data_IF_975040084155
#
_entry.id   IF_975040084155
#
_cell.length_a   1.000
_cell.length_b   1.000
_cell.length_c   1.000
_cell.angle_alpha   90.00
_cell.angle_beta   90.00
_cell.angle_gamma   90.00
#
_symmetry.space_group_name_H-M   'P 1'
#
loop_
_entity.id
_entity.type
_entity.pdbx_description
1 polymer ?
#
# COMPACT_ATOMS: atom_id res chain seq x y z
N UNK A 1 -8.33 -5.21 10.10
CA UNK A 1 -8.05 -3.74 10.05
C UNK A 1 -8.30 -2.98 9.92
N UNK A 2 -8.68 -1.82 10.57
CA UNK A 2 -9.50 -0.74 10.17
C UNK A 2 -8.09 0.71 10.08
N UNK A 3 -8.13 1.32 9.19
CA UNK A 3 -7.63 2.16 8.93
C UNK A 3 -8.26 3.52 9.00
N UNK A 4 -7.94 4.82 9.36
CA UNK A 4 -8.70 5.72 9.63
C UNK A 4 -7.71 7.11 9.13
N UNK A 5 -9.13 8.01 8.65
CA UNK A 5 -8.64 9.03 7.71
C UNK A 5 -9.24 10.20 8.37
N UNK A 6 -8.18 11.06 8.74
CA UNK A 6 -8.18 12.09 9.88
C UNK A 6 -7.90 13.30 9.18
N UNK A 7 -8.62 13.95 8.32
CA UNK A 7 -8.27 15.38 7.52
C UNK A 7 -8.22 16.81 8.85
N UNK A 8 -7.36 17.48 8.96
CA UNK A 8 -7.26 18.58 9.65
C UNK A 8 -6.95 19.92 8.90
N UNK A 9 -7.50 19.88 7.57
CA UNK A 9 -7.32 21.36 6.62
C UNK A 9 -6.11 21.21 5.96
N UNK A 10 -4.93 21.30 7.10
CA UNK A 10 -3.47 21.44 6.57
C UNK A 10 -2.74 20.26 6.73
N UNK A 11 -3.12 19.48 7.39
CA UNK A 11 -2.42 17.60 7.21
C UNK A 11 -3.74 16.53 7.14
N UNK A 12 -3.45 15.49 6.40
CA UNK A 12 -3.95 14.46 6.51
C UNK A 12 -3.13 13.73 7.65
N UNK A 13 -3.92 12.51 8.48
CA UNK A 13 -3.36 11.54 9.00
C UNK A 13 -3.83 10.42 8.18
N UNK A 14 -3.10 9.63 8.35
CA UNK A 14 -3.61 7.81 7.91
C UNK A 14 -3.28 7.01 9.21
N UNK A 15 -4.23 7.17 9.65
CA UNK A 15 -3.76 6.02 11.46
C UNK A 15 -4.28 4.84 10.97
N UNK A 16 -3.57 3.83 12.02
CA UNK A 16 -3.63 2.56 11.32
C UNK A 16 -2.92 1.52 12.79
N UNK A 17 -3.69 0.49 13.35
CA UNK A 17 -2.86 -0.08 14.73
C UNK A 17 -1.79 -1.13 14.00
N UNK A 18 -1.82 -1.08 12.43
CA UNK A 18 -0.99 -2.47 11.73
C UNK A 18 -0.25 -1.75 10.35
N UNK A 19 0.25 -2.63 9.74
CA UNK A 19 0.64 -2.37 8.67
C UNK A 19 -0.04 -1.69 7.79
N UNK A 20 -0.44 -0.47 7.08
CA UNK A 20 -1.54 0.00 6.26
C UNK A 20 -1.15 -0.73 4.77
N UNK A 21 -2.43 -0.87 4.32
CA UNK A 21 -2.62 -1.98 2.93
C UNK A 21 -2.30 -0.20 1.54
N UNK A 22 -1.87 -0.95 0.83
CA UNK A 22 -1.58 0.10 -0.38
C UNK A 22 -2.50 0.63 -0.79
N UNK A 23 -3.52 0.00 -0.82
CA UNK A 23 -5.04 0.36 -1.25
C UNK A 23 -5.75 1.69 -0.56
N UNK A 24 -5.31 1.57 1.02
CA UNK A 24 -5.90 2.89 1.79
C UNK A 24 -4.84 3.93 1.25
N UNK A 25 -3.07 3.69 1.11
CA UNK A 25 -2.19 4.75 0.30
C UNK A 25 -2.87 5.62 -0.67
N UNK A 26 -3.00 4.76 -1.55
CA UNK A 26 -4.19 5.17 -2.85
C UNK A 26 -5.27 5.96 -2.55
N UNK A 27 -6.01 5.46 -1.54
CA UNK A 27 -7.37 6.59 -1.67
C UNK A 27 -7.08 7.77 -0.31
N UNK A 28 -6.09 7.43 0.51
CA UNK A 28 -4.89 8.60 1.04
C UNK A 28 -4.67 9.49 0.21
N UNK A 29 -3.58 9.32 -0.66
CA UNK A 29 -3.42 9.72 -1.73
C UNK A 29 -3.90 10.47 -3.06
N UNK A 30 -4.93 10.02 -3.10
CA UNK A 30 -5.94 10.38 -4.09
C UNK A 30 -7.06 11.53 -3.72
N UNK A 31 -7.38 11.00 -2.07
CA UNK A 31 -7.91 12.25 -1.48
C UNK A 31 -7.41 13.72 -1.34
N UNK A 32 -6.02 12.98 -0.58
CA UNK A 32 -4.94 14.39 -0.42
C UNK A 32 -4.55 15.24 -1.85
N UNK A 33 -4.98 14.66 -2.96
CA UNK A 33 -4.55 15.20 -4.18
C UNK A 33 -5.28 16.79 -4.28
N UNK A 34 -4.27 17.59 -4.65
CA UNK A 34 -4.54 19.21 -4.81
C UNK A 34 -4.60 19.68 -3.77
N UNK A 35 -4.59 19.32 -2.62
CA UNK A 35 -4.26 19.70 -1.09
C UNK A 35 -3.47 20.18 -0.74
N UNK A 36 -3.41 21.28 -0.17
CA UNK A 36 -1.95 22.08 0.58
C UNK A 36 -2.03 20.84 1.66
N UNK A 37 -0.16 21.27 2.59
CA UNK A 37 -0.03 20.45 3.95
C UNK A 37 0.38 18.67 3.44
N UNK A 38 0.72 18.21 4.48
CA UNK A 38 1.19 17.13 4.31
C UNK A 38 0.40 15.83 4.90
N UNK A 39 0.55 14.50 4.36
CA UNK A 39 -0.12 12.88 3.99
C UNK A 39 0.63 12.54 4.89
N UNK A 40 0.27 11.62 5.76
CA UNK A 40 1.18 11.10 6.92
C UNK A 40 0.51 9.84 7.27
N UNK A 41 1.14 8.59 7.27
CA UNK A 41 1.01 7.47 8.41
C UNK A 41 1.50 7.29 9.31
N UNK A 42 0.76 7.17 10.15
CA UNK A 42 0.86 7.14 11.56
C UNK A 42 -0.07 5.91 12.05
N UNK A 43 0.62 5.14 13.16
CA UNK A 43 0.61 4.09 13.82
C UNK A 43 0.46 4.36 15.26
N UNK A 44 -0.66 2.76 15.93
CA UNK A 44 -0.61 3.02 17.31
C UNK A 44 0.21 3.06 18.27
N UNK A 45 0.92 3.70 19.09
CA UNK A 45 1.28 4.11 19.99
C UNK A 45 2.77 5.32 19.45
N UNK A 46 2.35 4.84 18.35
CA UNK A 46 3.42 6.14 17.89
C UNK A 46 2.92 7.79 17.51
N UNK A 47 1.99 7.77 17.80
CA UNK A 47 1.11 9.35 17.07
C UNK A 47 1.95 10.45 17.57
N UNK A 48 2.36 11.42 16.62
CA UNK A 48 3.35 12.64 17.20
C UNK A 48 2.04 13.59 17.72
N UNK A 49 2.67 14.44 18.84
CA UNK A 49 2.05 15.29 19.41
C UNK A 49 1.19 16.15 18.94
N UNK A 50 1.03 16.83 17.58
CA UNK A 50 0.15 17.47 16.92
C UNK A 50 -1.17 16.52 16.32
N UNK A 51 -0.89 15.31 16.32
CA UNK A 51 -1.97 14.27 16.06
C UNK A 51 -2.71 13.75 17.66
N UNK A 52 -2.45 14.03 18.62
CA UNK A 52 -1.91 13.59 20.13
C UNK A 52 -3.54 14.99 20.16
N UNK A 53 -2.61 16.11 20.45
CA UNK A 53 -3.33 17.31 20.34
C UNK A 53 -5.03 17.37 19.75
N UNK A 54 -5.23 16.72 18.49
CA UNK A 54 -7.04 17.12 17.25
C UNK A 54 -7.91 16.35 18.86
N UNK A 55 -7.36 16.23 19.66
CA UNK A 55 -8.34 15.10 21.10
C UNK A 55 -8.34 15.44 22.03
N UNK A 56 -9.33 16.12 23.17
CA UNK A 56 -9.53 16.63 24.45
C UNK A 56 -8.70 16.02 25.22
N UNK A 57 -8.63 14.89 25.15
CA UNK A 57 -7.97 13.25 25.95
C UNK A 57 -7.62 12.39 25.41
N UNK A 58 -6.10 12.52 25.18
CA UNK A 58 -5.31 11.53 24.90
C UNK A 58 -4.71 10.53 25.91
N UNK A 59 -4.91 8.97 25.69
CA UNK A 59 -4.00 8.11 26.37
C UNK A 59 -3.44 7.06 26.09
N UNK A 60 -1.55 7.10 26.49
CA UNK A 60 -0.87 6.88 25.08
C UNK A 60 -1.06 5.33 25.69
N UNK A 61 -0.23 4.48 24.23
CA UNK A 61 -0.75 3.22 24.12
C UNK A 61 0.81 2.94 24.91
N UNK A 62 0.62 1.82 25.23
CA UNK A 62 2.27 0.55 25.78
C UNK A 62 2.34 -0.27 24.39
N UNK A 63 3.18 -0.56 23.47
CA UNK A 63 3.25 -1.06 22.48
C UNK A 63 4.81 -1.69 22.72
N UNK A 64 5.09 -3.05 22.26
CA UNK A 64 6.27 -3.42 22.38
C UNK A 64 6.85 -2.91 20.89
N UNK A 65 6.34 -3.19 20.01
CA UNK A 65 7.12 -2.74 18.57
C UNK A 65 6.33 -1.15 18.08
N UNK A 66 6.98 -0.04 17.75
CA UNK A 66 6.23 0.87 17.10
C UNK A 66 6.59 0.96 15.80
N UNK A 67 5.80 1.06 14.85
CA UNK A 67 6.04 1.25 13.34
C UNK A 67 6.51 2.62 13.36
N UNK A 68 7.22 3.26 12.42
CA UNK A 68 7.88 4.57 12.20
C UNK A 68 6.44 5.30 11.12
N UNK A 69 5.97 6.77 11.67
CA UNK A 69 5.60 7.57 10.87
C UNK A 69 5.93 7.51 9.53
N UNK A 70 5.42 7.59 8.34
CA UNK A 70 6.15 8.04 7.01
C UNK A 70 5.29 8.59 5.73
N UNK A 71 5.79 9.49 5.39
CA UNK A 71 4.73 10.13 4.37
C UNK A 71 4.21 9.01 3.23
N UNK A 72 2.32 9.78 3.23
CA UNK A 72 2.08 8.61 2.37
C UNK A 72 2.25 7.85 0.94
N UNK A 73 3.00 9.58 0.31
CA UNK A 73 2.88 9.55 -1.15
C UNK A 73 4.37 8.84 -1.53
N UNK A 74 5.21 8.93 -0.50
CA UNK A 74 6.86 7.96 -0.37
C UNK A 74 6.67 6.44 -0.20
N UNK A 75 5.79 6.35 0.93
CA UNK A 75 5.20 4.84 1.15
C UNK A 75 4.52 4.27 -0.31
N UNK A 76 3.37 5.09 -0.98
CA UNK A 76 3.02 4.22 -1.88
C UNK A 76 4.04 4.55 -3.15
N UNK A 77 4.80 5.34 -3.32
CA UNK A 77 6.00 5.00 -4.79
C UNK A 77 7.16 3.65 -4.05
N UNK A 78 6.98 3.94 -2.79
CA UNK A 78 8.11 2.61 -2.46
C UNK A 78 7.28 1.08 -2.78
N UNK A 79 6.33 0.98 -2.58
CA UNK A 79 5.55 -0.13 -2.48
C UNK A 79 5.17 -0.47 -3.96
N UNK A 80 4.60 0.97 -5.34
CA UNK A 80 4.32 0.79 -6.21
C UNK A 80 4.68 0.43 -6.94
N UNK A 81 6.19 0.51 -6.66
CA UNK A 81 7.67 0.49 -7.79
C UNK A 81 7.47 -0.86 -8.66
N UNK A 82 7.95 -0.73 -9.61
CA UNK A 82 7.93 -2.50 -10.26
C UNK A 82 8.88 -2.84 -9.93
N UNK A 83 8.96 -4.71 -9.73
CA UNK A 83 9.62 -5.57 -9.35
C UNK A 83 9.89 -6.70 -10.76
N UNK A 84 10.83 -7.34 -10.45
CA UNK A 84 11.09 -8.11 -11.09
C UNK A 84 10.48 -9.63 -11.16
N UNK A 85 10.29 -10.59 -12.47
CA UNK A 85 9.94 -11.90 -11.84
C UNK A 85 9.91 -12.89 -10.93
N UNK A 86 11.36 -12.64 -10.88
CA UNK A 86 12.27 -13.28 -9.91
C UNK A 86 11.37 -13.02 -8.06
N UNK A 87 11.81 -11.36 -8.50
CA UNK A 87 11.22 -11.20 -7.29
C UNK A 87 10.41 -11.34 -6.44
N UNK A 88 9.13 -11.05 -7.27
CA UNK A 88 7.83 -11.44 -6.70
C UNK A 88 7.65 -13.19 -6.45
N UNK A 89 8.09 -13.77 -7.05
CA UNK A 89 8.31 -14.80 -6.94
C UNK A 89 8.75 -15.64 -5.41
N UNK A 90 9.84 -14.66 -5.23
CA UNK A 90 10.67 -15.38 -4.00
C UNK A 90 9.90 -14.77 -2.78
N UNK A 91 9.21 -13.45 -2.93
CA UNK A 91 8.12 -12.86 -1.85
C UNK A 91 9.05 -12.57 -0.60
N UNK A 92 10.80 -12.93 -0.72
CA UNK A 92 11.19 -12.54 0.48
C UNK A 92 11.46 -10.86 1.12
N UNK A 93 11.71 -10.03 -0.16
CA UNK A 93 12.08 -8.51 0.13
C UNK A 93 11.31 -7.77 -0.34
N UNK A 94 9.31 -8.26 -0.41
CA UNK A 94 8.34 -7.17 -0.74
C UNK A 94 7.97 -6.62 0.42
N UNK A 95 8.00 -5.23 -0.11
CA UNK A 95 7.13 -4.05 0.74
C UNK A 95 5.99 -4.71 1.65
N UNK A 96 6.29 -4.19 3.11
CA UNK A 96 4.84 -4.90 3.58
C UNK A 96 3.48 -3.93 3.42
N UNK A 97 2.72 -4.74 3.24
CA UNK A 97 1.24 -4.10 2.42
C UNK A 97 1.18 -3.44 1.39
N UNK A 98 1.71 -4.91 0.44
CA UNK A 98 1.88 -4.62 -1.34
C UNK A 98 0.50 -5.63 -1.20
N UNK A 99 -0.21 -5.33 -2.21
CA UNK A 99 -0.67 -6.03 -2.86
C UNK A 99 -0.87 -7.60 -3.25
N UNK A 100 -0.14 -8.65 -2.55
CA UNK A 100 -0.11 -9.76 -2.79
C UNK A 100 -1.04 -10.53 -3.59
N UNK A 101 -2.26 -10.22 -3.67
CA UNK A 101 -3.43 -10.86 -4.62
C UNK A 101 -3.88 -10.51 -5.94
N UNK A 102 -2.45 -9.09 -6.19
CA UNK A 102 -2.30 -8.79 -8.04
C UNK A 102 -1.00 -8.87 -8.18
N UNK A 103 -0.22 -9.88 -7.87
CA UNK A 103 1.39 -9.18 -8.08
C UNK A 103 2.09 -8.81 -9.21
N UNK A 104 1.19 -9.49 -10.85
CA UNK A 104 1.65 -9.08 -12.17
C UNK A 104 1.25 -7.72 -12.26
N UNK A 105 0.88 -6.87 -11.21
CA UNK A 105 0.35 -5.51 -12.03
C UNK A 105 1.67 -4.85 -11.22
N UNK A 106 2.79 -5.39 -10.60
CA UNK A 106 4.06 -4.86 -10.02
C UNK A 106 5.19 -5.03 -11.20
N UNK A 107 4.80 -5.80 -12.50
CA UNK A 107 5.33 -5.90 -13.48
C UNK A 107 5.77 -5.04 -14.57
N UNK A 108 7.00 -4.82 -15.11
CA UNK A 108 6.93 -4.12 -16.52
C UNK A 108 5.66 -4.48 -17.46
N UNK A 109 5.36 -3.49 -18.12
CA UNK A 109 4.89 -3.82 -19.25
C UNK A 109 5.25 -5.29 -19.96
N UNK A 110 7.10 -5.17 -20.42
CA UNK A 110 7.66 -6.07 -20.96
C UNK A 110 7.56 -7.08 -20.69
N UNK A 111 8.37 -7.70 -19.07
CA UNK A 111 8.09 -8.62 -18.37
C UNK A 111 7.01 -9.31 -18.11
N UNK A 112 5.81 -8.91 -17.72
CA UNK A 112 4.31 -9.25 -18.07
C UNK A 112 4.20 -9.67 -19.18
N UNK A 113 4.46 -9.15 -20.49
CA UNK A 113 4.02 -9.97 -21.72
C UNK A 113 5.08 -11.09 -21.70
N UNK A 114 6.03 -10.87 -21.69
CA UNK A 114 7.01 -12.57 -21.67
C UNK A 114 6.35 -13.44 -20.49
N UNK A 115 6.24 -13.25 -19.62
CA UNK A 115 5.61 -13.92 -18.50
C UNK A 115 4.36 -14.57 -18.89
N UNK A 116 3.17 -13.62 -18.72
CA UNK A 116 1.86 -14.15 -19.46
C UNK A 116 1.63 -14.26 -20.90
N UNK A 117 2.54 -14.15 -21.47
CA UNK A 117 2.06 -14.31 -23.04
C UNK A 117 1.24 -13.45 -23.79
N UNK A 118 0.55 -12.47 -23.08
CA UNK A 118 -0.28 -11.61 -23.42
C UNK A 118 -0.36 -10.22 -22.84
N UNK A 119 -0.94 -9.20 -23.31
CA UNK A 119 -0.41 -7.91 -22.78
C UNK A 119 -1.79 -7.63 -21.78
N UNK A 120 -1.25 -6.81 -21.06
CA UNK A 120 -2.25 -6.86 -19.39
C UNK A 120 -3.40 -5.93 -19.76
N UNK A 121 -3.54 -5.64 -20.83
CA UNK A 121 -5.40 -4.96 -21.39
C UNK A 121 -6.13 -6.13 -21.51
N UNK A 122 -5.22 -7.40 -22.53
CA UNK A 122 -6.34 -8.18 -22.48
C UNK A 122 -6.00 -9.51 -21.34
N UNK A 123 -4.94 -9.72 -20.44
CA UNK A 123 -5.32 -10.28 -19.57
C UNK A 123 -6.42 -9.88 -18.66
N UNK A 124 -6.43 -8.65 -18.35
CA UNK A 124 -7.32 -8.20 -17.37
C UNK A 124 -8.92 -8.29 -18.16
N UNK A 125 -9.01 -7.59 -19.16
CA UNK A 125 -10.20 -8.57 -19.77
C UNK A 125 -10.60 -10.27 -19.85
N UNK A 126 -10.03 -11.06 -19.58
CA UNK A 126 -10.08 -12.29 -19.09
C UNK A 126 -11.29 -12.48 -18.09
N UNK A 127 -12.04 -13.76 -18.00
CA UNK A 127 -12.52 -13.71 -16.38
C UNK A 127 -11.33 -13.78 -15.52
N UNK A 128 -11.78 -14.10 -14.34
CA UNK A 128 -11.39 -14.22 -13.27
C UNK A 128 -10.63 -15.23 -12.85
N UNK A 129 -11.18 -16.65 -13.12
CA UNK A 129 -10.26 -17.91 -12.78
C UNK A 129 -9.56 -17.95 -13.90
N UNK A 130 -9.73 -17.22 -14.76
CA UNK A 130 -8.86 -17.44 -16.09
C UNK A 130 -7.27 -16.71 -15.89
N UNK A 131 -7.64 -15.35 -14.86
CA UNK A 131 -6.19 -14.97 -14.38
C UNK A 131 -5.81 -15.64 -13.68
N UNK A 132 -6.57 -16.06 -12.75
CA UNK A 132 -5.89 -17.11 -11.60
C UNK A 132 -5.18 -18.21 -12.18
N UNK A 133 -5.64 -19.24 -13.24
CA UNK A 133 -4.87 -19.85 -13.78
C UNK A 133 -3.37 -19.34 -14.51
N UNK A 134 -3.82 -18.41 -14.88
CA UNK A 134 -2.89 -17.72 -15.43
C UNK A 134 -1.39 -17.46 -14.48
N UNK A 135 -1.93 -16.40 -13.38
CA UNK A 135 -0.86 -16.26 -12.42
C UNK A 135 -0.29 -17.96 -11.70
N UNK A 136 -0.60 -18.58 -11.70
CA UNK A 136 -0.46 -19.87 -10.93
C UNK A 136 0.49 -20.65 -11.63
N UNK A 137 0.26 -20.44 -13.19
CA UNK A 137 0.77 -20.81 -14.16
C UNK A 137 2.34 -20.24 -13.97
N UNK A 138 2.87 -19.03 -13.99
CA UNK A 138 3.74 -18.40 -13.35
C UNK A 138 4.49 -18.39 -12.26
N UNK A 139 3.70 -18.63 -10.95
CA UNK A 139 4.21 -18.80 -9.92
C UNK A 139 3.96 -17.77 -8.86
N UNK A 140 3.13 -16.85 -9.32
CA UNK A 140 2.27 -15.56 -8.89
C UNK A 140 0.86 -15.75 -8.17
N UNK A 141 0.49 -17.05 -8.03
CA UNK A 141 -0.82 -17.08 -6.87
C UNK A 141 -0.57 -17.42 -5.84
#
# INVERSE_FOLDING_TARGET
METILIDVGGALWLWSEDVVTTFALKVANRYWKGREGSARVVYKGAEPEKFQALFLKWEPFEVEHRLESRDVKELLDERCRTFSLQELKDRTNLPAGMDMRRLESYLTDDDFQKAFGTERREFYAQKAWKQNEARKRVGLF
#
